data_IF_834099221436
#
_entry.id   IF_834099221436
#
_cell.length_a   1.000
_cell.length_b   1.000
_cell.length_c   1.000
_cell.angle_alpha   90.00
_cell.angle_beta   90.00
_cell.angle_gamma   90.00
#
_symmetry.space_group_name_H-M   'P 1'
#
loop_
_entity.id
_entity.type
_entity.pdbx_description
1 polymer ?
#
# COMPACT_ATOMS: atom_id res chain seq x y z
N UNK A 1 -1.32 -19.80 12.49
CA UNK A 1 -2.36 -20.37 10.73
C UNK A 1 -3.27 -19.45 10.21
N UNK A 2 -4.78 -19.05 11.23
CA UNK A 2 -5.37 -18.14 10.52
C UNK A 2 -5.04 -17.20 10.56
N UNK A 3 -3.88 -16.38 11.11
CA UNK A 3 -3.04 -14.88 10.90
C UNK A 3 -3.04 -15.20 9.40
N UNK A 4 -2.23 -16.03 9.01
CA UNK A 4 -1.61 -16.60 7.27
C UNK A 4 -2.62 -16.42 6.70
N UNK A 5 -3.84 -17.12 6.63
CA UNK A 5 -5.16 -16.86 6.12
C UNK A 5 -5.58 -15.49 5.51
N UNK A 6 -5.67 -14.86 6.67
CA UNK A 6 -5.97 -13.34 6.29
C UNK A 6 -4.63 -12.75 5.42
N UNK A 7 -3.79 -12.73 5.95
CA UNK A 7 -2.37 -12.10 5.29
C UNK A 7 -2.63 -12.40 3.76
N UNK A 8 -2.27 -13.73 3.44
CA UNK A 8 -2.17 -14.55 2.28
C UNK A 8 -3.31 -13.81 1.49
N UNK A 9 -4.79 -13.84 1.77
CA UNK A 9 -5.74 -13.03 1.01
C UNK A 9 -5.38 -11.45 0.84
N UNK A 10 -5.33 -10.80 1.38
CA UNK A 10 -4.32 -9.60 1.25
C UNK A 10 -3.07 -9.13 0.80
N UNK A 11 -2.47 -10.27 0.51
CA UNK A 11 -1.14 -10.10 -0.54
C UNK A 11 -2.06 -10.76 -1.87
N UNK A 12 -2.42 -11.80 -2.27
CA UNK A 12 -3.22 -11.41 -3.24
C UNK A 12 -4.15 -10.66 -3.94
N UNK A 13 -4.66 -9.42 -3.00
CA UNK A 13 -5.16 -8.20 -3.65
C UNK A 13 -4.35 -7.38 -3.89
N UNK A 14 -3.14 -6.96 -3.21
CA UNK A 14 -2.16 -6.25 -3.45
C UNK A 14 -1.46 -6.92 -4.79
N UNK A 15 -1.10 -7.76 -4.90
CA UNK A 15 -0.87 -8.34 -6.46
C UNK A 15 -1.31 -7.96 -7.45
N UNK A 16 -3.01 -8.56 -7.67
CA UNK A 16 -3.64 -8.17 -8.56
C UNK A 16 -3.70 -6.59 -8.82
N UNK A 17 -4.03 -6.10 -8.04
CA UNK A 17 -3.81 -4.41 -7.94
C UNK A 17 -2.91 -4.15 -8.59
N UNK A 18 -1.73 -4.20 -8.22
CA UNK A 18 -0.32 -3.88 -8.96
C UNK A 18 -0.28 -4.71 -10.34
N UNK A 19 -0.54 -5.94 -10.54
CA UNK A 19 -0.79 -6.27 -12.05
C UNK A 19 -1.38 -5.63 -12.87
N UNK A 20 -3.17 -5.08 -12.27
CA UNK A 20 -3.76 -4.14 -12.70
C UNK A 20 -3.32 -2.45 -13.21
N UNK A 21 -2.04 -2.23 -12.12
CA UNK A 21 -2.01 -1.18 -12.84
C UNK A 21 -0.53 -0.75 -13.60
N UNK A 22 0.00 -1.95 -13.60
CA UNK A 22 0.98 -2.32 -14.22
C UNK A 22 0.76 -3.05 -16.03
N UNK A 23 -0.57 -2.95 -16.08
CA UNK A 23 -1.62 -3.58 -17.26
C UNK A 23 -2.08 -1.66 -18.01
N UNK A 24 -2.41 -1.04 -17.18
CA UNK A 24 -2.50 0.29 -17.67
C UNK A 24 -1.51 1.14 -17.84
N UNK A 25 -0.35 1.10 -17.43
CA UNK A 25 0.38 1.83 -17.09
C UNK A 25 1.47 1.35 -18.53
N UNK A 26 1.54 0.42 -18.98
CA UNK A 26 2.47 -0.45 -19.97
C UNK A 26 3.96 0.33 -20.12
N UNK A 27 4.15 0.42 -18.86
CA UNK A 27 6.05 1.06 -18.64
C UNK A 27 6.28 2.64 -19.49
N UNK A 28 5.17 2.69 -20.12
CA UNK A 28 4.91 4.45 -20.72
C UNK A 28 3.95 5.33 -20.04
N UNK A 29 5.01 6.62 -19.35
CA UNK A 29 4.06 7.77 -19.00
C UNK A 29 3.10 8.22 -19.50
N UNK A 30 3.34 8.05 -20.62
CA UNK A 30 2.13 8.89 -21.55
C UNK A 30 0.77 8.21 -21.67
N UNK A 31 0.44 7.23 -20.56
CA UNK A 31 -0.80 6.26 -20.55
C UNK A 31 -1.06 6.85 -19.48
N UNK A 32 -0.48 7.71 -18.59
CA UNK A 32 -1.22 8.66 -17.68
C UNK A 32 -1.85 10.07 -18.15
N UNK A 33 -1.50 10.61 -19.17
CA UNK A 33 -2.20 11.53 -20.20
C UNK A 33 -3.76 10.64 -20.31
N UNK A 34 -4.36 9.60 -20.18
CA UNK A 34 -6.15 8.84 -20.57
C UNK A 34 -6.82 8.70 -19.43
N UNK A 35 -7.69 9.60 -19.19
CA UNK A 35 -8.37 9.20 -18.11
C UNK A 35 -8.62 8.00 -17.66
N UNK A 36 -8.98 6.93 -18.34
CA UNK A 36 -9.30 5.86 -17.80
C UNK A 36 -8.13 5.35 -17.73
N UNK A 37 -7.02 5.02 -18.50
CA UNK A 37 -5.98 4.19 -17.54
C UNK A 37 -5.82 4.99 -16.17
N UNK A 38 -5.79 5.99 -16.02
CA UNK A 38 -4.99 7.07 -14.98
C UNK A 38 -6.42 6.78 -14.06
N UNK A 39 -7.12 6.74 -14.07
CA UNK A 39 -8.47 6.34 -13.11
C UNK A 39 -8.17 5.23 -12.49
N UNK A 40 -7.98 4.03 -13.44
CA UNK A 40 -7.58 2.75 -12.87
C UNK A 40 -6.31 2.71 -12.53
N UNK A 41 -5.44 3.24 -12.31
CA UNK A 41 -4.38 3.36 -11.77
C UNK A 41 -4.40 3.85 -10.25
N UNK A 42 -4.98 4.81 -9.99
CA UNK A 42 -4.85 5.33 -8.91
C UNK A 42 -6.23 4.55 -8.02
N UNK A 43 -7.42 4.07 -8.98
CA UNK A 43 -8.54 3.23 -7.82
C UNK A 43 -7.46 1.93 -7.59
N UNK A 44 -6.20 1.16 -8.29
CA UNK A 44 -5.78 -0.03 -7.99
C UNK A 44 -4.67 0.16 -7.29
N UNK A 45 -4.29 1.39 -6.82
CA UNK A 45 -3.20 2.23 -5.44
C UNK A 45 -3.94 2.57 -4.50
N UNK A 46 -5.23 2.57 -4.55
CA UNK A 46 -6.23 3.20 -3.30
C UNK A 46 -6.09 1.44 -3.05
N UNK A 47 -6.60 0.76 -3.53
CA UNK A 47 -6.97 -1.19 -2.87
C UNK A 47 -5.54 -1.54 -2.53
N UNK A 48 -4.46 -1.23 -2.95
CA UNK A 48 -3.28 -1.81 -3.20
C UNK A 48 -3.07 -1.14 -1.51
N UNK A 49 -2.70 0.15 -1.45
CA UNK A 49 -2.45 0.86 0.07
C UNK A 49 -3.68 0.30 1.04
N UNK A 50 -5.00 0.06 0.95
CA UNK A 50 -5.95 -0.19 1.67
C UNK A 50 -5.51 -1.71 2.24
N UNK A 51 -5.17 -2.34 1.51
CA UNK A 51 -5.05 -4.01 1.67
C UNK A 51 -3.62 -4.12 2.76
N UNK A 52 -2.78 -3.23 2.81
CA UNK A 52 -1.60 -2.96 3.26
C UNK A 52 -1.95 -2.46 4.84
N UNK A 53 -2.51 -1.77 4.78
CA UNK A 53 -3.50 -0.75 5.89
C UNK A 53 -3.87 -2.37 6.87
N UNK A 54 -4.88 -2.72 6.19
CA UNK A 54 -5.51 -4.00 6.60
C UNK A 54 -4.81 -4.92 6.93
N UNK A 55 -3.57 -5.38 6.57
CA UNK A 55 -2.61 -6.31 7.23
C UNK A 55 -1.88 -5.66 8.58
N UNK A 56 -1.48 -4.46 8.51
CA UNK A 56 -0.78 -3.85 9.62
C UNK A 56 -1.69 -3.77 10.88
N UNK A 57 -2.97 -3.48 10.80
CA UNK A 57 -4.15 -3.36 11.40
C UNK A 57 -4.40 -4.79 12.22
N UNK A 58 -4.98 -5.70 11.30
CA UNK A 58 -4.99 -7.08 11.77
C UNK A 58 -3.21 -7.56 12.75
N UNK A 59 -2.03 -7.52 12.09
CA UNK A 59 -1.07 -7.68 12.97
C UNK A 59 -1.11 -7.10 14.44
N UNK A 60 -1.53 -5.81 14.68
CA UNK A 60 -1.50 -4.75 15.55
C UNK A 60 -2.57 -5.26 16.30
N UNK A 61 -3.74 -5.69 16.38
CA UNK A 61 -5.05 -5.79 16.52
C UNK A 61 -4.66 -7.30 17.33
N UNK A 62 -4.31 -8.80 16.50
CA UNK A 62 -3.83 -9.99 17.08
C UNK A 62 -2.97 -9.80 18.13
N UNK A 63 -1.81 -9.42 17.60
CA UNK A 63 -0.67 -9.60 18.38
C UNK A 63 -0.88 -8.49 19.88
N UNK A 64 -1.36 -7.67 20.12
CA UNK A 64 -1.91 -6.78 21.42
C UNK A 64 -1.22 -5.85 21.46
N UNK A 65 -0.58 -5.17 20.06
CA UNK A 65 0.79 -4.03 19.68
C UNK A 65 0.46 -2.96 20.66
N UNK A 66 -0.64 -2.70 20.84
CA UNK A 66 -1.75 -1.41 21.28
C UNK A 66 -2.84 -1.01 20.14
N UNK A 67 -3.30 0.33 20.48
CA UNK A 67 -4.46 1.23 19.73
C UNK A 67 -3.92 2.51 18.67
N UNK A 68 -4.21 2.20 17.47
CA UNK A 68 -3.90 2.61 16.73
C UNK A 68 -4.82 3.57 16.45
N UNK A 69 -4.99 4.85 16.75
CA UNK A 69 -5.32 6.26 16.21
C UNK A 69 -5.72 6.28 14.78
N UNK A 70 -4.37 6.41 14.30
CA UNK A 70 -4.77 6.65 12.93
C UNK A 70 -4.05 5.44 12.22
N UNK A 71 -4.33 5.46 10.96
CA UNK A 71 -3.67 4.29 9.84
C UNK A 71 -1.64 4.42 9.89
N UNK A 72 -1.56 5.62 10.24
CA UNK A 72 -0.05 5.50 10.55
C UNK A 72 0.60 4.75 11.54
N UNK A 73 0.17 5.03 12.85
CA UNK A 73 0.23 4.84 14.19
C UNK A 73 0.25 3.10 14.31
N UNK A 74 -0.60 2.25 13.30
CA UNK A 74 -0.28 0.94 12.97
C UNK A 74 1.25 0.38 12.80
N UNK A 75 1.85 1.47 11.78
CA UNK A 75 2.58 0.57 11.42
C UNK A 75 3.88 1.20 12.32
N UNK A 76 3.90 2.30 13.12
CA UNK A 76 4.40 3.21 14.40
C UNK A 76 4.52 1.58 14.91
N UNK A 77 3.26 1.51 15.64
CA UNK A 77 3.37 -0.04 16.81
C UNK A 77 4.04 -0.94 15.52
N UNK A 78 4.03 -1.32 14.63
CA UNK A 78 4.94 -2.21 13.90
C UNK A 78 6.28 -2.21 14.14
N UNK A 79 6.31 -0.76 14.09
CA UNK A 79 7.80 -0.55 14.21
C UNK A 79 8.71 -1.03 15.68
N UNK A 80 7.69 -0.77 16.69
CA UNK A 80 8.50 -0.50 18.03
C UNK A 80 8.12 -1.46 18.83
N UNK A 81 7.49 -2.69 18.25
CA UNK A 81 7.59 -4.32 18.22
C UNK A 81 8.17 -4.73 17.44
N UNK A 82 9.25 -4.67 16.42
CA UNK A 82 10.11 -4.68 16.02
C UNK A 82 9.44 -5.79 14.87
N UNK A 83 8.49 -5.74 14.37
CA UNK A 83 8.28 -6.30 12.93
C UNK A 83 8.57 -5.70 11.56
N UNK A 84 8.89 -4.49 11.89
CA UNK A 84 9.44 -3.96 10.46
C UNK A 84 10.55 -3.09 11.50
N UNK A 85 11.60 -2.92 10.03
CA UNK A 85 12.71 -2.07 10.10
C UNK A 85 12.07 -0.29 9.81
N UNK A 86 13.25 0.53 9.97
CA UNK A 86 12.92 1.90 9.69
C UNK A 86 12.42 2.30 8.54
N UNK A 87 13.33 1.62 7.59
CA UNK A 87 12.98 2.12 6.34
C UNK A 87 11.90 1.42 5.35
N UNK A 88 11.29 0.26 6.27
CA UNK A 88 9.67 -0.63 5.77
C UNK A 88 8.58 1.00 6.23
N UNK A 89 9.54 1.35 7.56
CA UNK A 89 7.99 2.35 8.25
C UNK A 89 8.11 3.63 7.57
N UNK A 90 9.13 3.73 7.06
CA UNK A 90 9.40 5.41 6.20
C UNK A 90 8.36 5.15 4.75
N UNK A 91 8.82 4.10 4.10
CA UNK A 91 8.16 3.25 2.78
C UNK A 91 6.61 3.62 3.27
N UNK A 92 6.38 2.83 3.97
CA UNK A 92 4.85 2.63 4.43
C UNK A 92 4.39 4.00 4.93
N UNK A 93 4.70 5.07 5.61
CA UNK A 93 4.04 6.45 5.73
C UNK A 93 3.84 6.97 4.38
N UNK A 94 4.81 6.56 3.56
CA UNK A 94 4.89 7.74 2.39
C UNK A 94 4.16 7.16 1.45
N UNK A 95 3.76 6.25 1.24
CA UNK A 95 2.20 5.08 0.91
C UNK A 95 0.75 5.96 1.37
N UNK A 96 0.66 5.61 2.64
CA UNK A 96 0.00 6.42 3.05
C UNK A 96 -0.68 7.65 2.74
N UNK A 97 0.35 8.76 2.93
CA UNK A 97 0.17 10.10 2.69
C UNK A 97 -0.11 10.22 1.02
N UNK A 98 -0.01 9.25 0.65
CA UNK A 98 -0.35 9.05 -1.04
C UNK A 98 -1.73 8.81 -1.04
N UNK A 99 -1.90 7.92 -0.53
CA UNK A 99 -3.14 7.44 -0.76
C UNK A 99 -4.39 8.20 0.17
N UNK A 100 -4.05 8.71 1.33
CA UNK A 100 -4.41 9.85 1.65
C UNK A 100 -5.15 11.19 1.15
N UNK A 101 -4.13 11.36 0.14
CA UNK A 101 -4.46 12.81 -0.99
C UNK A 101 -5.64 11.84 -2.12
N UNK A 102 -4.77 10.81 -2.70
CA UNK A 102 -5.43 10.19 -3.70
C UNK A 102 -7.18 10.53 -3.33
N UNK A 103 -7.71 9.96 -1.93
CA UNK A 103 -8.88 9.76 -1.43
C UNK A 103 -9.68 10.62 -1.48
N UNK A 104 -9.06 11.83 -0.56
CA UNK A 104 -9.61 13.11 -0.13
C UNK A 104 -9.36 13.99 -0.77
N UNK A 105 -8.85 14.74 -1.39
CA UNK A 105 -8.93 16.26 -2.05
C UNK A 105 -9.48 16.22 -3.73
N UNK A 106 -10.14 15.16 -3.94
CA UNK A 106 -10.90 15.06 -5.37
C UNK A 106 -10.08 15.63 -6.13
N UNK A 107 -8.58 16.31 -6.16
CA UNK A 107 -8.19 16.96 -6.79
C UNK A 107 -7.36 15.99 -7.75
N UNK A 108 -7.15 15.99 -8.76
CA UNK A 108 -6.22 15.22 -10.07
C UNK A 108 -4.86 15.14 -9.28
N UNK A 109 -4.38 13.50 -8.47
CA UNK A 109 -3.12 13.82 -8.31
C UNK A 109 -2.34 13.42 -9.57
N UNK A 110 -0.81 14.69 -9.18
CA UNK A 110 -0.06 15.12 -9.92
C UNK A 110 0.52 13.76 -10.59
N UNK A 111 0.49 13.77 -11.85
CA UNK A 111 1.03 12.64 -12.66
C UNK A 111 2.50 12.23 -12.09
N UNK A 112 3.36 13.53 -12.25
CA UNK A 112 4.71 13.15 -11.47
C UNK A 112 5.01 12.74 -10.13
N UNK A 113 3.81 12.72 -9.58
CA UNK A 113 3.95 11.87 -7.93
C UNK A 113 3.60 10.21 -8.34
N UNK A 114 2.90 10.36 -9.35
CA UNK A 114 1.69 9.07 -9.51
C UNK A 114 3.36 8.22 -10.22
N UNK A 115 4.14 8.75 -11.31
CA UNK A 115 4.91 7.94 -11.97
C UNK A 115 6.05 7.52 -11.36
N UNK A 116 6.32 8.30 -10.41
CA UNK A 116 7.75 7.87 -9.04
C UNK A 116 6.83 6.59 -8.58
N UNK A 117 5.38 6.95 -7.57
CA UNK A 117 5.47 5.63 -7.27
C UNK A 117 5.09 4.45 -7.66
N UNK A 118 4.62 4.92 -9.36
CA UNK A 118 4.41 3.27 -9.80
C UNK A 118 5.76 2.70 -10.27
N UNK A 119 6.54 3.61 -10.94
CA UNK A 119 8.34 2.97 -10.72
C UNK A 119 9.44 2.64 -9.76
N UNK A 120 8.80 3.06 -8.90
CA UNK A 120 10.21 3.42 -7.90
C UNK A 120 9.17 2.61 -6.37
N UNK A 121 7.81 2.56 -6.09
CA UNK A 121 7.03 2.33 -4.74
C UNK A 121 6.32 0.98 -4.72
N UNK A 122 5.95 0.68 -6.17
CA UNK A 122 4.88 -1.02 -6.46
C UNK A 122 5.77 -2.00 -5.17
N UNK A 123 6.79 -2.43 -5.38
CA UNK A 123 7.42 -3.10 -4.76
C UNK A 123 7.22 -3.12 -2.97
N UNK A 124 7.33 -1.67 -2.79
CA UNK A 124 7.16 -1.37 -0.87
C UNK A 124 6.25 -2.15 -0.53
N UNK A 125 4.88 -2.27 -1.04
CA UNK A 125 3.99 -2.78 -1.15
C UNK A 125 3.84 -3.92 -0.57
N UNK A 126 4.44 -4.71 -1.27
CA UNK A 126 4.61 -6.99 -1.95
C UNK A 126 5.50 -6.83 -1.01
N UNK A 127 6.48 -6.12 -0.97
CA UNK A 127 7.59 -6.62 0.19
C UNK A 127 6.84 -6.18 1.44
N UNK A 128 6.58 -5.65 2.03
CA UNK A 128 5.69 -5.26 3.07
C UNK A 128 5.05 -6.04 3.24
N UNK A 129 4.05 -6.75 2.73
CA UNK A 129 3.03 -7.93 2.86
C UNK A 129 3.57 -9.13 3.00
N UNK A 130 4.76 -9.76 2.50
CA UNK A 130 5.01 -10.71 2.12
C UNK A 130 6.11 -10.53 3.51
N UNK A 131 7.30 -9.75 3.68
CA UNK A 131 7.14 -9.43 5.59
C UNK A 131 6.84 -10.34 6.63
N UNK A 132 5.33 -9.63 6.69
CA UNK A 132 4.23 -10.20 7.41
C UNK A 132 3.76 -11.37 6.94
N UNK A 133 3.85 -12.23 6.42
CA UNK A 133 3.34 -13.78 5.97
C UNK A 133 4.79 -14.61 6.30
N UNK A 134 5.73 -13.70 6.85
CA UNK A 134 6.92 -14.78 7.09
C UNK A 134 6.84 -14.33 8.80
N UNK A 135 6.15 -13.87 9.28
CA UNK A 135 6.06 -13.62 11.54
C UNK A 135 5.68 -14.57 11.64
#
# INVERSE_FOLDING_TARGET
MENSAVIINKFETIEKCINRINEEYENNPANLNDYRRNDAIVLNLQRACQAVIDIAMYIVSNNRLGIPHTNKDAFELLYKNDYIDEKTLKNMKGMIGFRNIAVHTYQEVDDDILQDVIENHLDDLTDFARKMLNI
#
